data_IF_772820258446
#
_entry.id   IF_772820258446
#
_cell.length_a   1.000
_cell.length_b   1.000
_cell.length_c   1.000
_cell.angle_alpha   90.00
_cell.angle_beta   90.00
_cell.angle_gamma   90.00
#
_symmetry.space_group_name_H-M   'P 1'
#
loop_
_entity.id
_entity.type
_entity.pdbx_description
1 polymer ?
#
# COMPACT_ATOMS: atom_id res chain seq x y z
N UNK A 1 35.73 -24.53 -12.94
CA UNK A 1 35.58 -26.06 -11.74
C UNK A 1 35.62 -25.45 -11.02
N UNK A 2 34.04 -24.67 -10.50
CA UNK A 2 34.22 -24.55 -8.71
C UNK A 2 33.55 -25.20 -7.48
N UNK A 3 33.70 -26.69 -8.02
CA UNK A 3 33.53 -27.85 -7.70
C UNK A 3 34.76 -28.55 -7.16
N UNK A 4 36.07 -28.02 -7.22
CA UNK A 4 37.50 -29.03 -7.12
C UNK A 4 37.36 -29.99 -7.70
N UNK A 5 37.75 -30.62 -6.58
CA UNK A 5 38.00 -32.71 -7.46
C UNK A 5 36.70 -33.24 -6.61
N UNK A 6 35.64 -32.38 -6.49
CA UNK A 6 33.99 -33.24 -6.38
C UNK A 6 33.61 -33.18 -7.56
N UNK A 7 33.09 -34.38 -7.52
CA UNK A 7 32.33 -35.14 -9.04
C UNK A 7 30.89 -35.36 -8.78
N UNK A 8 30.02 -35.76 -9.40
CA UNK A 8 28.48 -36.45 -8.89
C UNK A 8 28.64 -37.74 -8.55
N UNK A 9 29.67 -39.15 -8.98
CA UNK A 9 29.77 -39.75 -8.03
C UNK A 9 30.48 -40.13 -7.14
N UNK A 10 31.30 -38.68 -6.60
CA UNK A 10 31.74 -39.09 -5.46
C UNK A 10 30.90 -38.23 -3.93
N UNK A 11 29.92 -38.16 -4.36
CA UNK A 11 28.61 -37.72 -3.22
C UNK A 11 27.33 -37.97 -3.83
N UNK A 12 26.96 -38.62 -2.15
CA UNK A 12 26.19 -39.03 -1.94
C UNK A 12 24.73 -38.13 -2.45
N UNK A 13 23.62 -38.93 -2.89
CA UNK A 13 22.33 -37.60 -3.09
C UNK A 13 22.09 -37.09 -1.83
N UNK A 14 21.60 -37.37 -0.54
CA UNK A 14 21.37 -37.26 0.81
C UNK A 14 22.11 -36.35 1.17
N UNK A 15 23.57 -36.09 0.59
CA UNK A 15 24.33 -35.20 1.10
C UNK A 15 23.81 -33.61 1.20
N UNK A 16 24.27 -32.93 2.76
CA UNK A 16 24.38 -31.96 3.35
C UNK A 16 25.42 -31.22 2.03
N UNK A 17 26.59 -31.61 1.69
CA UNK A 17 27.43 -30.58 0.98
C UNK A 17 26.93 -29.54 -0.09
N UNK A 18 27.48 -28.09 0.23
CA UNK A 18 26.59 -27.42 -0.97
C UNK A 18 27.84 -27.54 -1.60
N UNK A 19 27.03 -27.32 -2.83
CA UNK A 19 28.10 -27.80 -4.31
C UNK A 19 27.24 -26.16 -5.34
N UNK A 20 28.30 -25.97 -5.87
CA UNK A 20 28.16 -25.07 -7.72
C UNK A 20 27.20 -25.99 -8.56
N UNK A 21 26.56 -25.40 -9.05
CA UNK A 21 25.32 -25.82 -9.78
C UNK A 21 24.99 -24.76 -11.13
N UNK A 22 24.93 -25.24 -12.54
CA UNK A 22 25.07 -24.70 -13.72
C UNK A 22 23.39 -25.01 -13.66
N UNK A 23 22.51 -23.93 -13.79
CA UNK A 23 21.50 -24.11 -14.74
C UNK A 23 21.62 -24.16 -16.22
N UNK A 24 20.91 -25.22 -17.05
CA UNK A 24 21.24 -25.80 -18.39
C UNK A 24 20.10 -24.92 -18.92
N UNK A 25 19.33 -23.93 -18.79
CA UNK A 25 17.81 -23.62 -19.22
C UNK A 25 18.61 -22.02 -18.90
N UNK A 26 18.70 -21.32 -17.87
CA UNK A 26 19.09 -19.88 -17.64
C UNK A 26 21.16 -19.53 -17.57
N UNK A 27 21.27 -20.74 -18.18
CA UNK A 27 23.13 -20.18 -17.79
C UNK A 27 23.48 -19.70 -16.25
N UNK A 28 23.04 -19.71 -15.35
CA UNK A 28 23.25 -19.29 -14.28
C UNK A 28 23.51 -20.21 -12.83
N UNK A 29 24.81 -20.05 -12.66
CA UNK A 29 25.39 -19.96 -11.37
C UNK A 29 24.99 -20.06 -10.21
N UNK A 30 24.45 -21.27 -9.34
CA UNK A 30 24.55 -21.05 -8.05
C UNK A 30 25.02 -22.39 -6.60
N UNK A 31 24.93 -21.88 -5.85
CA UNK A 31 25.08 -22.90 -4.85
C UNK A 31 23.58 -23.54 -3.80
N UNK A 32 23.57 -24.94 -3.91
CA UNK A 32 22.86 -25.53 -3.13
C UNK A 32 23.49 -26.73 -2.56
N UNK A 33 22.50 -27.58 -1.55
CA UNK A 33 23.46 -28.52 -1.10
C UNK A 33 22.42 -29.85 -2.23
N UNK A 34 23.40 -30.94 -2.07
CA UNK A 34 23.36 -32.46 -2.76
C UNK A 34 21.96 -32.60 -2.90
N UNK A 35 21.11 -32.45 -1.26
CA UNK A 35 20.06 -33.53 -0.53
C UNK A 35 18.93 -32.49 -1.37
N UNK A 36 18.84 -30.98 -1.16
CA UNK A 36 17.82 -30.28 -1.68
C UNK A 36 17.44 -29.99 -3.52
N UNK A 37 18.93 -30.05 -3.99
CA UNK A 37 18.76 -30.61 -5.56
C UNK A 37 17.91 -31.96 -5.87
N UNK A 38 18.36 -32.99 -5.40
CA UNK A 38 17.72 -34.28 -5.25
C UNK A 38 16.51 -34.25 -4.71
N UNK A 39 15.99 -33.71 -3.90
CA UNK A 39 14.79 -33.22 -3.52
C UNK A 39 13.67 -32.48 -4.16
N UNK A 40 14.03 -32.38 -5.64
CA UNK A 40 13.09 -31.25 -6.66
C UNK A 40 13.21 -29.70 -6.37
N UNK A 41 14.72 -29.18 -5.81
CA UNK A 41 14.69 -27.27 -5.15
C UNK A 41 15.40 -27.40 -6.95
N UNK A 42 14.58 -26.40 -7.73
CA UNK A 42 14.74 -25.96 -8.96
C UNK A 42 16.07 -24.86 -9.06
N UNK A 43 16.72 -24.49 -10.36
CA UNK A 43 17.22 -22.90 -10.34
C UNK A 43 16.22 -22.18 -9.61
N UNK A 44 17.07 -20.98 -8.39
CA UNK A 44 16.26 -19.83 -8.17
C UNK A 44 16.09 -18.93 -8.97
N UNK A 45 16.74 -18.75 -10.03
CA UNK A 45 16.42 -17.85 -10.64
C UNK A 45 15.53 -18.36 -11.89
N UNK A 46 15.20 -19.59 -12.25
CA UNK A 46 14.03 -20.54 -13.36
C UNK A 46 13.05 -20.60 -12.43
N UNK A 47 12.92 -20.57 -11.01
CA UNK A 47 12.01 -20.40 -10.08
C UNK A 47 11.44 -19.08 -9.83
N UNK A 48 11.75 -18.46 -10.23
CA UNK A 48 11.49 -17.01 -9.54
C UNK A 48 11.77 -16.59 -8.14
N UNK A 49 12.77 -16.90 -7.53
CA UNK A 49 12.89 -16.66 -6.00
C UNK A 49 14.25 -16.05 -5.97
N UNK A 50 15.12 -15.72 -7.23
CA UNK A 50 15.94 -14.28 -6.76
C UNK A 50 15.74 -13.31 -8.33
N UNK A 51 16.18 -12.02 -7.96
CA UNK A 51 16.16 -11.06 -8.98
C UNK A 51 16.56 -11.85 -9.88
N UNK A 52 16.43 -11.58 -11.48
CA UNK A 52 17.01 -11.70 -12.52
C UNK A 52 16.73 -10.34 -13.59
N UNK A 53 17.11 -9.43 -13.58
CA UNK A 53 17.18 -8.92 -14.75
C UNK A 53 16.67 -9.39 -15.70
N UNK A 54 15.87 -8.51 -16.30
CA UNK A 54 15.25 -8.72 -17.76
C UNK A 54 14.23 -10.15 -17.86
N UNK A 55 14.11 -10.58 -16.69
CA UNK A 55 13.02 -11.63 -16.24
C UNK A 55 12.08 -12.08 -15.27
N UNK A 56 12.49 -11.49 -14.16
CA UNK A 56 11.75 -11.80 -12.98
C UNK A 56 11.88 -10.35 -12.44
N UNK A 57 12.49 -9.45 -12.65
CA UNK A 57 12.23 -8.43 -11.89
C UNK A 57 11.20 -7.05 -12.46
N UNK A 58 11.12 -5.78 -11.33
CA UNK A 58 9.68 -5.42 -11.06
C UNK A 58 9.79 -4.82 -12.73
N UNK A 59 10.89 -4.02 -12.96
CA UNK A 59 10.69 -4.01 -14.40
C UNK A 59 10.13 -4.41 -15.57
N UNK A 60 10.32 -5.71 -15.86
CA UNK A 60 10.37 -6.94 -16.72
C UNK A 60 9.04 -7.15 -16.78
N UNK A 61 8.56 -7.49 -15.32
CA UNK A 61 7.34 -8.20 -15.22
C UNK A 61 6.22 -7.27 -14.68
N UNK A 62 6.61 -5.96 -14.58
CA UNK A 62 4.82 -5.00 -14.78
C UNK A 62 5.97 -3.51 -14.52
N UNK A 63 5.95 -3.22 -15.79
CA UNK A 63 6.51 -2.05 -16.55
C UNK A 63 5.56 -0.66 -16.01
N UNK A 64 4.00 -0.72 -16.08
CA UNK A 64 3.57 0.15 -15.83
C UNK A 64 3.61 0.36 -14.06
N UNK A 65 3.40 -0.52 -13.54
CA UNK A 65 4.19 -0.55 -11.90
C UNK A 65 5.29 0.68 -11.86
N UNK A 66 6.43 -0.02 -12.38
CA UNK A 66 7.79 0.36 -12.43
C UNK A 66 8.39 1.66 -12.72
N UNK A 67 6.99 2.19 -13.83
CA UNK A 67 6.87 3.55 -14.43
C UNK A 67 6.82 4.56 -12.88
N UNK A 68 6.02 4.23 -12.13
CA UNK A 68 5.73 4.56 -10.68
C UNK A 68 6.57 4.65 -10.03
N UNK A 69 7.86 4.34 -10.24
CA UNK A 69 9.12 4.66 -9.28
C UNK A 69 9.73 5.72 -9.12
N UNK A 70 9.58 5.95 -7.83
CA UNK A 70 10.27 7.83 -7.28
C UNK A 70 11.22 7.87 -7.90
N UNK A 71 11.71 9.07 -8.84
CA UNK A 71 12.76 8.96 -9.37
C UNK A 71 13.97 9.86 -8.99
N UNK A 72 13.79 10.03 -7.62
CA UNK A 72 14.87 10.36 -6.33
C UNK A 72 14.69 9.85 -4.92
N UNK A 73 13.30 8.77 -4.90
CA UNK A 73 13.16 8.81 -3.53
C UNK A 73 14.08 7.67 -2.89
N UNK A 74 14.32 7.14 -4.04
CA UNK A 74 14.68 5.45 -3.72
C UNK A 74 16.49 5.23 -3.64
N UNK A 75 17.05 6.26 -3.40
CA UNK A 75 18.35 5.97 -3.21
C UNK A 75 19.09 5.71 -5.16
N UNK A 76 20.20 4.73 -4.76
CA UNK A 76 20.30 3.74 -6.29
C UNK A 76 19.62 2.58 -6.14
N UNK A 77 18.50 2.22 -5.73
CA UNK A 77 17.33 1.20 -5.84
C UNK A 77 17.05 1.34 -6.78
N UNK A 78 17.06 0.37 -8.06
CA UNK A 78 15.86 0.85 -9.12
C UNK A 78 14.88 -0.20 -9.42
N UNK A 79 13.73 -0.43 -10.39
CA UNK A 79 13.06 -1.42 -10.31
C UNK A 79 13.58 -2.61 -10.99
N UNK A 80 15.01 -2.88 -11.52
CA UNK A 80 15.49 -4.55 -12.43
C UNK A 80 16.04 -5.04 -10.73
N UNK A 81 16.45 -4.12 -10.21
CA UNK A 81 16.71 -4.81 -8.72
C UNK A 81 15.89 -5.29 -7.78
N UNK A 82 14.70 -5.15 -7.99
CA UNK A 82 13.65 -6.27 -7.11
C UNK A 82 12.62 -6.79 -7.99
N UNK A 83 12.05 -7.82 -6.94
CA UNK A 83 10.90 -8.97 -7.53
C UNK A 83 9.82 -8.16 -6.94
N UNK A 84 8.62 -8.53 -8.04
CA UNK A 84 7.29 -8.13 -7.51
C UNK A 84 6.75 -8.44 -6.61
N UNK A 85 7.38 -9.41 -5.72
CA UNK A 85 6.77 -9.68 -4.42
C UNK A 85 7.52 -9.55 -3.32
N UNK A 86 8.69 -8.95 -3.71
CA UNK A 86 9.08 -8.04 -2.34
C UNK A 86 8.01 -7.51 -1.20
N UNK A 87 9.03 -7.05 -0.32
CA UNK A 87 8.37 -6.55 0.97
C UNK A 87 9.58 -5.43 1.14
N UNK A 88 10.56 -4.98 0.28
CA UNK A 88 10.76 -3.62 0.93
C UNK A 88 9.88 -2.61 0.13
N UNK A 89 10.03 -1.69 1.09
CA UNK A 89 9.32 -0.63 1.16
C UNK A 89 10.17 0.37 0.29
N UNK A 90 9.69 1.09 -0.82
CA UNK A 90 10.09 2.35 -1.27
C UNK A 90 9.33 3.44 -1.51
N UNK A 91 9.74 4.27 -2.15
CA UNK A 91 8.83 5.82 -2.65
C UNK A 91 8.45 5.32 -3.96
N UNK A 92 7.44 6.07 -3.96
CA UNK A 92 6.05 5.84 -5.39
C UNK A 92 5.96 7.33 -5.67
N UNK A 93 5.77 7.65 -6.56
CA UNK A 93 5.10 8.58 -7.47
C UNK A 93 4.19 7.76 -8.68
N UNK A 94 2.66 8.29 -7.99
CA UNK A 94 1.89 7.99 -8.87
C UNK A 94 1.58 8.77 -10.14
N UNK A 95 0.67 8.51 -11.18
CA UNK A 95 0.04 9.24 -12.12
C UNK A 95 -1.00 10.22 -11.91
N UNK A 96 -1.39 10.26 -10.36
CA UNK A 96 -2.14 11.40 -9.67
C UNK A 96 -1.24 12.38 -8.74
N UNK A 97 0.38 12.22 -9.47
CA UNK A 97 1.16 13.31 -8.60
C UNK A 97 1.18 13.53 -6.84
N UNK A 98 0.76 12.68 -6.42
CA UNK A 98 0.90 11.90 -5.24
C UNK A 98 1.96 11.07 -5.45
N UNK A 99 2.81 10.86 -3.94
CA UNK A 99 4.25 10.42 -3.69
C UNK A 99 3.68 9.96 -2.01
N UNK A 100 4.35 8.47 -2.14
CA UNK A 100 4.05 7.95 -0.95
C UNK A 100 5.36 6.35 -0.78
N UNK A 101 5.04 6.01 0.65
CA UNK A 101 5.91 4.88 0.78
C UNK A 101 4.96 3.65 0.76
N UNK A 102 5.42 2.63 0.36
CA UNK A 102 4.51 1.23 0.16
C UNK A 102 5.49 0.53 0.01
N UNK A 103 5.33 -1.25 0.45
CA UNK A 103 5.77 -2.48 -0.07
C UNK A 103 5.61 -2.85 -1.45
N UNK A 104 6.27 -2.74 -2.37
CA UNK A 104 6.19 -3.53 -3.63
C UNK A 104 5.36 -4.71 -3.75
N UNK A 105 5.56 -5.45 -3.02
CA UNK A 105 4.41 -6.58 -3.25
C UNK A 105 2.92 -5.93 -2.57
N UNK A 106 2.56 -4.78 -2.09
CA UNK A 106 1.41 -4.56 -1.71
C UNK A 106 1.28 -3.68 -2.92
N UNK A 107 1.87 -2.71 -3.99
CA UNK A 107 1.47 -2.06 -5.02
C UNK A 107 1.27 -3.30 -6.07
N UNK A 108 2.36 -4.59 -6.01
CA UNK A 108 1.93 -5.53 -7.22
C UNK A 108 0.70 -6.25 -7.00
N UNK A 109 0.40 -6.10 -5.90
CA UNK A 109 -1.00 -6.62 -5.90
C UNK A 109 -2.49 -5.88 -5.86
N UNK A 110 -2.19 -4.59 -6.35
CA UNK A 110 -2.96 -3.54 -6.91
C UNK A 110 -3.21 -2.93 -5.74
N UNK A 111 -2.63 -2.29 -4.95
CA UNK A 111 -2.99 -1.41 -4.22
C UNK A 111 -2.42 0.00 -4.63
N UNK A 112 -3.13 1.27 -4.60
CA UNK A 112 -3.49 2.32 -5.15
C UNK A 112 -2.68 2.98 -4.39
N UNK A 113 -3.00 4.96 -4.57
CA UNK A 113 -2.27 5.49 -3.99
C UNK A 113 -3.74 5.73 -2.82
N UNK A 114 -2.78 5.95 -1.62
CA UNK A 114 -3.63 5.61 -0.11
C UNK A 114 -4.58 7.18 -0.29
N UNK A 115 -3.89 8.37 -1.03
CA UNK A 115 -4.44 10.00 -0.93
C UNK A 115 -5.49 9.63 -1.98
N UNK A 116 -5.47 8.87 -3.35
CA UNK A 116 -6.78 8.71 -3.63
C UNK A 116 -8.18 8.26 -3.03
N UNK A 117 -7.13 7.34 -2.12
CA UNK A 117 -8.06 6.23 -1.69
C UNK A 117 -8.72 6.86 -0.25
N UNK A 118 -8.36 8.10 -0.17
CA UNK A 118 -8.91 8.30 1.70
C UNK A 118 -8.24 7.86 2.52
N UNK A 119 -7.49 6.74 2.46
CA UNK A 119 -6.54 6.47 3.06
C UNK A 119 -5.70 6.96 4.41
N UNK A 120 -4.80 7.90 3.41
CA UNK A 120 -4.08 9.12 3.83
C UNK A 120 -5.11 10.08 3.83
N UNK A 121 -4.92 11.05 4.30
CA UNK A 121 -5.58 12.44 4.60
C UNK A 121 -4.44 13.55 4.56
N UNK A 122 -4.24 14.28 3.50
CA UNK A 122 -3.25 15.13 3.23
C UNK A 122 -4.08 16.61 3.39
N UNK A 123 -3.75 17.60 4.30
CA UNK A 123 -4.74 19.10 4.29
C UNK A 123 -4.33 20.03 2.84
N UNK A 124 -5.25 20.35 2.54
CA UNK A 124 -5.89 20.95 0.74
C UNK A 124 -5.56 20.65 -0.29
N UNK A 125 -5.41 18.86 -0.06
CA UNK A 125 -5.78 17.86 -1.25
C UNK A 125 -7.26 17.08 -1.39
N UNK A 126 -7.23 16.28 0.22
CA UNK A 126 -8.37 15.53 -0.04
C UNK A 126 -9.12 15.83 1.39
N UNK A 127 -8.55 16.35 2.17
CA UNK A 127 -9.31 16.94 3.40
C UNK A 127 -10.91 17.27 3.24
N UNK A 128 -11.43 17.37 4.15
CA UNK A 128 -13.14 17.38 4.19
C UNK A 128 -13.01 18.90 3.80
N UNK A 129 -12.34 19.89 4.35
CA UNK A 129 -12.83 21.38 3.87
C UNK A 129 -12.42 21.83 2.07
N UNK A 130 -11.66 20.91 1.67
CA UNK A 130 -11.03 21.27 0.80
C UNK A 130 -11.88 20.07 -0.66
N UNK A 131 -12.54 19.35 -0.13
CA UNK A 131 -13.39 18.31 -1.06
C UNK A 131 -14.69 19.25 -0.71
N UNK A 132 -15.46 19.49 0.17
CA UNK A 132 -16.96 19.97 0.62
C UNK A 132 -16.69 21.01 1.61
N UNK A 133 -16.68 22.07 1.47
CA UNK A 133 -16.47 23.59 1.95
C UNK A 133 -17.94 23.55 3.09
N UNK A 134 -18.78 23.45 2.35
CA UNK A 134 -19.96 23.16 3.18
C UNK A 134 -20.15 22.84 3.76
N UNK A 135 -20.02 21.16 3.74
CA UNK A 135 -19.96 20.30 5.00
C UNK A 135 -18.90 20.56 5.90
N UNK A 136 -17.91 21.10 5.58
CA UNK A 136 -16.91 21.48 6.54
C UNK A 136 -17.28 22.54 7.57
N UNK A 137 -17.89 23.66 6.77
CA UNK A 137 -18.81 24.21 7.82
C UNK A 137 -19.91 23.63 8.98
N UNK A 138 -20.22 23.00 8.84
CA UNK A 138 -21.46 22.39 9.61
C UNK A 138 -20.68 21.71 10.58
N UNK A 139 -18.96 21.43 10.65
CA UNK A 139 -18.07 20.82 11.89
C UNK A 139 -18.70 21.60 13.17
N UNK A 140 -18.80 20.73 14.31
CA UNK A 140 -19.09 21.06 15.63
C UNK A 140 -17.76 22.00 16.27
N UNK A 141 -17.78 23.53 16.30
CA UNK A 141 -16.49 23.94 16.58
C UNK A 141 -15.62 23.25 17.80
N UNK A 142 -16.73 22.75 19.04
CA UNK A 142 -16.26 22.57 20.44
C UNK A 142 -15.97 21.23 20.62
N UNK A 143 -17.14 20.27 20.15
CA UNK A 143 -17.51 18.80 20.41
C UNK A 143 -16.21 17.94 19.50
N UNK A 144 -15.21 18.27 19.26
CA UNK A 144 -14.31 16.94 17.71
C UNK A 144 -13.10 17.51 18.72
N UNK A 145 -13.15 18.02 19.69
CA UNK A 145 -11.33 18.68 20.40
C UNK A 145 -10.26 17.60 20.03
N UNK A 146 -10.42 16.29 19.74
CA UNK A 146 -9.10 15.44 19.57
C UNK A 146 -9.22 15.39 17.99
N UNK A 147 -9.83 15.96 16.96
CA UNK A 147 -10.17 15.53 15.63
C UNK A 147 -10.27 16.89 14.65
N UNK A 148 -9.56 17.45 14.24
CA UNK A 148 -9.31 18.59 13.38
C UNK A 148 -10.22 18.42 12.15
N UNK A 149 -10.87 19.30 11.43
CA UNK A 149 -11.71 19.09 10.71
C UNK A 149 -10.64 18.91 9.43
N UNK A 150 -9.76 19.40 8.98
CA UNK A 150 -8.72 18.83 8.26
C UNK A 150 -8.26 17.46 8.46
N UNK A 151 -8.25 16.76 9.28
CA UNK A 151 -7.91 15.32 9.46
C UNK A 151 -8.92 14.76 9.00
N UNK A 152 -9.67 14.56 8.46
CA UNK A 152 -10.53 13.47 7.94
C UNK A 152 -10.61 14.29 6.15
N UNK A 153 -10.84 12.74 5.89
CA UNK A 153 -11.26 12.64 4.49
C UNK A 153 -13.30 12.76 3.82
N UNK A 154 -13.40 13.52 3.68
CA UNK A 154 -15.17 13.05 3.08
C UNK A 154 -15.19 12.16 2.95
N UNK A 155 -14.76 11.19 2.21
CA UNK A 155 -15.28 9.67 2.77
C UNK A 155 -15.08 8.79 4.05
N UNK A 156 -14.72 9.60 5.15
CA UNK A 156 -14.21 9.14 6.12
C UNK A 156 -15.34 8.12 7.29
N UNK A 157 -15.26 6.85 7.48
CA UNK A 157 -16.41 6.06 8.36
C UNK A 157 -15.99 7.12 9.91
N UNK A 158 -15.11 8.12 10.15
CA UNK A 158 -15.33 8.56 11.48
C UNK A 158 -16.60 9.18 11.86
N UNK A 159 -17.10 8.66 13.10
CA UNK A 159 -18.45 9.74 13.75
C UNK A 159 -17.54 10.87 14.50
N UNK A 160 -18.88 12.04 13.91
CA UNK A 160 -18.02 13.11 14.80
C UNK A 160 -18.99 13.89 14.78
N UNK A 161 -19.64 15.36 15.41
CA UNK A 161 -20.36 15.98 16.13
C UNK A 161 -20.55 17.27 14.48
N UNK A 162 -21.54 17.59 14.82
CA UNK A 162 -22.37 18.60 13.74
C UNK A 162 -22.99 19.20 13.90
N UNK A 163 -23.08 20.82 13.84
CA UNK A 163 -24.16 21.64 13.83
C UNK A 163 -24.59 21.81 12.32
N UNK A 164 -26.08 22.04 12.74
CA UNK A 164 -26.49 22.65 11.28
C UNK A 164 -26.79 24.04 11.34
N UNK A 165 -26.83 24.61 10.04
CA UNK A 165 -27.25 26.28 9.80
C UNK A 165 -28.38 26.72 11.18
N UNK A 166 -29.32 25.74 11.54
CA UNK A 166 -30.42 25.79 12.60
C UNK A 166 -29.96 25.84 13.59
N UNK A 167 -28.62 25.43 14.16
CA UNK A 167 -28.31 24.92 15.63
C UNK A 167 -28.64 23.67 16.15
N UNK A 168 -28.94 22.93 15.45
CA UNK A 168 -29.15 21.18 15.87
C UNK A 168 -27.90 20.32 15.51
N UNK A 169 -27.61 19.87 16.52
CA UNK A 169 -26.35 19.35 17.06
C UNK A 169 -26.56 17.51 17.13
N UNK A 170 -26.09 16.79 16.11
CA UNK A 170 -25.88 15.47 16.27
C UNK A 170 -24.13 14.76 16.05
N UNK A 171 -23.93 13.70 15.90
CA UNK A 171 -23.52 12.99 15.61
C UNK A 171 -23.83 12.06 14.45
N UNK A 172 -22.49 11.71 13.31
CA UNK A 172 -22.93 11.42 11.87
C UNK A 172 -21.42 11.41 11.44
N UNK A 173 -21.45 9.78 10.80
CA UNK A 173 -20.39 9.85 10.03
C UNK A 173 -19.92 10.43 9.08
N UNK A 174 -18.67 11.25 8.59
CA UNK A 174 -18.47 11.99 7.51
C UNK A 174 -19.02 11.85 6.14
N UNK A 175 -18.96 10.66 6.00
CA UNK A 175 -19.30 9.72 4.46
C UNK A 175 -20.42 9.74 4.36
N UNK A 176 -21.07 9.68 5.49
CA UNK A 176 -22.41 9.62 5.43
C UNK A 176 -23.19 10.91 5.39
N UNK A 177 -22.59 12.15 5.70
CA UNK A 177 -23.24 13.26 5.83
C UNK A 177 -22.50 13.68 4.33
N UNK A 178 -21.20 13.31 3.50
CA UNK A 178 -20.96 13.51 2.44
C UNK A 178 -21.58 13.12 1.29
N UNK A 179 -22.07 12.03 1.81
CA UNK A 179 -23.20 11.63 0.28
C UNK A 179 -24.36 11.89 0.81
N UNK A 180 -24.94 13.25 1.30
CA UNK A 180 -26.26 13.82 1.44
C UNK A 180 -27.04 13.31 2.88
N UNK A 181 -26.35 12.43 3.89
CA UNK A 181 -27.36 12.28 5.10
C UNK A 181 -27.52 13.94 5.43
N UNK A 182 -28.81 14.22 5.67
CA UNK A 182 -28.81 15.90 6.44
C UNK A 182 -28.73 15.50 7.94
N UNK A 183 -29.53 16.68 8.26
CA UNK A 183 -29.69 16.82 9.75
C UNK A 183 -31.25 15.96 10.25
N UNK A 184 -30.93 14.89 11.16
CA UNK A 184 -32.34 14.10 11.32
C UNK A 184 -33.03 14.86 12.13
N UNK A 185 -33.11 16.06 12.81
CA UNK A 185 -34.12 16.75 13.50
C UNK A 185 -34.66 17.96 11.87
N UNK A 186 -34.22 17.94 11.52
CA UNK A 186 -34.79 18.71 10.14
C UNK A 186 -35.10 18.03 9.15
N UNK A 187 -35.04 16.68 9.00
CA UNK A 187 -35.67 15.44 8.33
C UNK A 187 -36.91 14.99 9.60
N UNK A 188 -37.03 15.55 10.49
CA UNK A 188 -38.33 14.56 11.18
C UNK A 188 -38.11 13.37 11.71
N UNK A 189 -36.71 12.93 11.67
CA UNK A 189 -36.55 11.83 12.19
C UNK A 189 -36.20 11.53 13.60
N UNK A 190 -35.69 12.84 14.37
CA UNK A 190 -35.18 12.28 15.46
C UNK A 190 -36.07 12.98 16.31
N UNK A 191 -36.57 12.71 17.77
CA UNK A 191 -37.15 13.30 18.79
C UNK A 191 -36.29 13.97 19.33
N UNK A 192 -36.58 15.18 19.58
CA UNK A 192 -36.00 16.70 19.63
C UNK A 192 -34.89 16.27 21.43
N UNK A 193 -35.28 15.06 21.66
CA UNK A 193 -34.53 14.87 23.38
C UNK A 193 -33.37 15.04 23.66
N UNK A 194 -32.56 14.73 22.96
CA UNK A 194 -31.09 15.34 22.78
C UNK A 194 -30.39 16.64 22.56
N UNK A 195 -31.13 17.63 22.16
CA UNK A 195 -30.59 18.86 21.91
C UNK A 195 -31.09 19.69 23.36
N UNK A 196 -29.57 19.83 23.96
CA UNK A 196 -29.56 20.79 25.26
C UNK A 196 -30.40 22.08 24.80
N UNK A 197 -31.25 22.62 26.23
CA UNK A 197 -32.03 23.78 25.66
C UNK A 197 -30.56 25.02 25.16
N UNK A 198 -30.89 25.52 24.51
CA UNK A 198 -30.27 26.79 23.75
C UNK A 198 -30.02 27.86 25.49
N UNK A 199 -28.85 28.71 25.03
CA UNK A 199 -28.35 29.61 26.26
C UNK A 199 -29.63 30.46 25.97
#
# INVERSE_FOLDING_TARGET
>A
QRNGDLTPASVSGKSGRRVWWLCLTCKKEWQATVASRTGGSRCPACAGSVVTPGRTDLETVNPVLAAQWHPNGNGNLTPDQVMPGSNKTVMWLGPCGHEWSAPISQRSAGNGCPVCAGRLVVPGINDLPTVNPDLAAQWHPERNDAIAVTDVSAGSGRKVWWRCPVGHEWQAQVGGRHRGDGCPVCAGRTPAADTPPAP
#
